data_IF_130021514448
#
_entry.id   IF_130021514448
#
_cell.length_a   1.000
_cell.length_b   1.000
_cell.length_c   1.000
_cell.angle_alpha   90.00
_cell.angle_beta   90.00
_cell.angle_gamma   90.00
#
_symmetry.space_group_name_H-M   'P 1'
#
loop_
_entity.id
_entity.type
_entity.pdbx_description
1 polymer ?
#
# COMPACT_ATOMS: atom_id res chain seq x y z
N UNK A 1 -0.18 6.27 16.92
CA UNK A 1 -0.08 5.91 16.01
C UNK A 1 0.31 7.05 14.89
N UNK A 2 -0.57 7.95 14.29
CA UNK A 2 -0.93 9.64 13.82
C UNK A 2 0.25 10.01 14.60
N UNK A 3 -0.24 10.46 15.81
CA UNK A 3 0.64 11.40 16.94
C UNK A 3 2.06 11.01 17.00
N UNK A 4 1.99 9.63 17.18
CA UNK A 4 3.44 8.82 17.19
C UNK A 4 4.66 9.10 15.96
N UNK A 5 3.93 9.01 14.38
CA UNK A 5 4.11 9.29 13.49
C UNK A 5 4.91 11.00 13.50
N UNK A 6 3.90 12.13 14.06
CA UNK A 6 4.50 12.98 13.86
C UNK A 6 5.54 13.59 14.50
N UNK A 7 5.37 12.75 16.01
CA UNK A 7 6.47 13.07 16.61
C UNK A 7 7.59 12.23 16.40
N UNK A 8 7.89 11.43 15.44
CA UNK A 8 8.93 10.66 15.06
C UNK A 8 9.32 11.53 13.77
N UNK A 9 8.76 12.33 13.28
CA UNK A 9 8.95 12.87 11.75
C UNK A 9 9.89 14.34 12.61
N UNK A 10 9.32 15.09 13.63
CA UNK A 10 9.76 16.36 14.13
C UNK A 10 11.05 15.85 14.78
N UNK A 11 11.43 14.42 15.51
CA UNK A 11 12.22 14.24 15.97
C UNK A 11 13.62 13.95 15.40
N UNK A 12 13.50 13.93 13.94
CA UNK A 12 14.41 12.83 12.96
C UNK A 12 14.31 14.23 11.67
N UNK A 13 13.67 15.63 12.43
CA UNK A 13 13.99 16.79 11.06
C UNK A 13 12.99 16.73 9.72
N UNK A 14 12.18 15.54 9.82
CA UNK A 14 11.38 15.21 8.41
C UNK A 14 10.57 16.24 8.29
N UNK A 15 10.66 17.42 7.51
CA UNK A 15 9.67 18.88 7.29
C UNK A 15 8.62 18.37 6.35
N UNK A 16 9.05 17.63 5.39
CA UNK A 16 8.14 16.95 3.86
C UNK A 16 7.54 15.51 4.45
N UNK A 17 6.84 15.17 5.61
CA UNK A 17 6.11 14.53 5.97
C UNK A 17 4.44 15.06 5.88
N UNK A 18 3.42 14.57 6.07
CA UNK A 18 2.17 14.59 6.26
C UNK A 18 1.44 13.31 6.94
N UNK A 19 0.65 13.65 7.71
CA UNK A 19 -0.15 12.34 8.54
C UNK A 19 -1.52 12.79 8.59
N UNK A 20 -2.17 11.74 8.09
CA UNK A 20 -4.00 12.72 8.28
C UNK A 20 -4.53 11.47 9.42
N UNK A 21 -5.20 11.99 10.20
CA UNK A 21 -6.13 11.07 10.99
C UNK A 21 -7.73 10.61 10.38
N UNK A 22 -8.02 9.15 9.81
CA UNK A 22 -9.09 9.02 9.67
C UNK A 22 -9.04 7.01 9.23
N UNK A 23 -10.13 7.03 8.45
CA UNK A 23 -10.33 6.15 7.58
C UNK A 23 -9.91 6.60 6.34
N UNK A 24 -9.19 5.54 5.67
CA UNK A 24 -8.50 5.99 4.31
C UNK A 24 -9.62 6.34 3.19
N UNK A 25 -10.67 5.30 3.66
CA UNK A 25 -11.86 5.38 2.42
C UNK A 25 -12.21 6.61 2.53
N UNK A 26 -12.93 7.32 3.87
CA UNK A 26 -13.52 8.42 4.02
C UNK A 26 -12.82 9.85 3.53
N UNK A 27 -11.60 9.75 4.09
CA UNK A 27 -10.62 10.75 3.48
C UNK A 27 -10.56 10.31 2.08
N UNK A 28 -10.31 9.86 1.33
CA UNK A 28 -10.39 9.81 -0.27
C UNK A 28 -11.55 9.97 -0.85
N UNK A 29 -13.05 9.99 -0.10
CA UNK A 29 -14.40 10.35 -0.59
C UNK A 29 -14.60 11.40 -0.17
N UNK A 30 -13.72 12.32 0.91
CA UNK A 30 -14.13 13.75 1.25
C UNK A 30 -13.19 14.86 0.40
N UNK A 31 -12.26 14.15 -0.72
CA UNK A 31 -11.74 14.73 -1.61
C UNK A 31 -10.57 15.05 -1.61
N UNK A 32 -9.87 14.42 -0.15
CA UNK A 32 -8.47 14.46 0.31
C UNK A 32 -7.94 13.56 -0.84
N UNK A 33 -7.62 13.48 -2.22
CA UNK A 33 -7.22 13.13 -3.44
C UNK A 33 -5.40 13.21 -4.00
N UNK A 34 -4.66 12.84 -3.27
CA UNK A 34 -3.36 13.14 -3.66
C UNK A 34 -3.38 12.19 -4.82
N UNK A 35 -2.16 13.24 -5.71
CA UNK A 35 -1.85 12.63 -6.70
C UNK A 35 -0.18 12.15 -6.65
N UNK A 36 -0.33 10.91 -6.30
CA UNK A 36 1.30 10.32 -5.91
C UNK A 36 1.53 9.50 -6.97
N UNK A 37 3.16 10.04 -7.62
CA UNK A 37 3.98 9.15 -8.34
C UNK A 37 3.88 7.71 -7.59
N UNK A 38 4.23 7.23 -6.64
CA UNK A 38 4.03 6.12 -5.88
C UNK A 38 3.31 5.63 -5.23
N UNK A 39 2.52 4.64 -4.32
CA UNK A 39 1.80 4.43 -3.86
C UNK A 39 2.56 3.10 -3.01
N UNK A 40 2.33 3.19 -2.04
CA UNK A 40 2.78 2.10 -0.94
C UNK A 40 1.81 2.06 0.10
N UNK A 41 1.53 0.63 0.26
CA UNK A 41 -0.19 -0.06 0.61
C UNK A 41 0.96 -1.46 1.27
N UNK A 42 0.57 -1.12 3.06
CA UNK A 42 0.90 -2.95 3.81
C UNK A 42 -0.83 -2.91 4.52
N UNK A 43 -1.16 -3.74 3.84
CA UNK A 43 -2.89 -4.12 4.73
C UNK A 43 -2.47 -5.24 5.71
N UNK A 44 -3.55 -5.20 6.16
CA UNK A 44 -3.98 -6.25 7.39
C UNK A 44 -4.18 -7.38 6.71
N UNK A 45 -3.40 -8.76 7.81
CA UNK A 45 -3.22 -9.88 7.39
C UNK A 45 -4.45 -10.58 5.79
N UNK A 46 -5.67 -9.99 6.18
CA UNK A 46 -6.82 -10.50 4.88
C UNK A 46 -6.77 -9.76 4.02
N UNK A 47 -5.81 -8.62 3.63
CA UNK A 47 -5.24 -8.06 2.21
C UNK A 47 -6.14 -6.88 2.27
N UNK A 48 -6.38 -6.36 1.10
CA UNK A 48 -7.23 -4.90 1.03
C UNK A 48 -8.74 -5.17 0.90
N UNK A 49 -9.42 -4.70 1.62
CA UNK A 49 -10.75 -4.64 1.31
C UNK A 49 -11.25 -4.31 -0.05
N UNK A 50 -12.44 -4.88 -0.92
CA UNK A 50 -12.77 -4.40 -2.25
C UNK A 50 -13.12 -3.13 -2.70
N UNK A 51 -13.41 -2.04 -1.59
CA UNK A 51 -13.81 -0.81 -1.29
C UNK A 51 -12.30 -0.35 -1.62
N UNK A 52 -11.24 -0.69 -1.16
CA UNK A 52 -10.15 -0.11 -0.85
C UNK A 52 -9.57 -0.25 -2.80
N UNK A 53 -9.51 -1.04 -2.89
CA UNK A 53 -8.79 -1.74 -4.59
C UNK A 53 -9.79 -0.40 -5.53
N UNK A 54 -11.07 -0.07 -5.17
CA UNK A 54 -11.32 0.91 -6.53
C UNK A 54 -11.09 1.92 -5.81
N UNK A 55 -10.71 2.41 -4.38
CA UNK A 55 -10.60 3.86 -4.13
C UNK A 55 -9.04 3.97 -4.85
N UNK A 56 -7.78 2.83 -4.71
CA UNK A 56 -6.70 3.10 -5.43
C UNK A 56 -6.81 3.25 -6.93
N UNK A 57 -7.74 2.97 -7.72
CA UNK A 57 -8.20 3.19 -9.04
C UNK A 57 -8.07 4.76 -9.65
N UNK A 58 -9.19 5.42 -8.50
CA UNK A 58 -8.80 6.71 -8.60
C UNK A 58 -7.98 7.78 -8.26
N UNK A 59 -6.60 7.02 -7.44
CA UNK A 59 -5.13 7.91 -7.98
C UNK A 59 -4.30 7.26 -8.85
N UNK A 60 -3.79 8.64 -9.44
CA UNK A 60 -3.41 8.81 -10.44
C UNK A 60 -1.55 8.12 -11.02
N UNK A 61 -1.28 7.13 -9.96
CA UNK A 61 -0.11 6.77 -9.04
C UNK A 61 -0.02 5.76 -10.32
N UNK A 62 1.82 6.06 -10.55
CA UNK A 62 2.45 5.31 -12.02
C UNK A 62 3.20 3.97 -11.14
N UNK A 63 3.33 4.07 -10.13
CA UNK A 63 3.56 3.02 -9.20
C UNK A 63 3.39 2.56 -7.95
N UNK A 64 3.29 1.23 -7.68
CA UNK A 64 2.88 0.74 -6.39
C UNK A 64 3.76 -0.60 -5.83
N UNK A 65 4.17 0.29 -4.68
CA UNK A 65 4.88 -0.72 -3.60
C UNK A 65 3.62 -1.60 -2.63
N UNK A 66 3.37 -3.07 -3.01
CA UNK A 66 2.28 -3.94 -1.91
C UNK A 66 3.45 -4.69 -0.97
N UNK A 67 3.19 -4.52 0.11
CA UNK A 67 3.60 -5.52 0.97
C UNK A 67 2.19 -6.08 2.15
N UNK A 68 3.30 -7.40 2.45
CA UNK A 68 2.27 -8.41 2.74
C UNK A 68 3.03 -9.94 3.25
N UNK A 69 2.12 -9.96 4.57
CA UNK A 69 2.62 -10.99 5.24
C UNK A 69 1.19 -12.16 4.72
N UNK A 70 1.28 -12.23 4.03
CA UNK A 70 0.07 -13.13 3.15
C UNK A 70 0.46 -13.47 1.95
N UNK A 71 1.06 -14.96 1.21
CA UNK A 71 1.67 -14.43 -0.08
C UNK A 71 0.06 -15.03 -0.98
N UNK A 72 -0.70 -15.33 -0.25
CA UNK A 72 -2.16 -15.99 -0.51
C UNK A 72 -3.27 -14.66 -1.18
N UNK A 73 -3.56 -14.11 -0.05
CA UNK A 73 -4.21 -12.60 -0.08
C UNK A 73 -3.36 -11.72 -1.07
N UNK A 74 -2.19 -11.43 -0.73
CA UNK A 74 -1.41 -10.59 -2.21
C UNK A 74 -1.92 -11.20 -3.37
N UNK A 75 -1.78 -12.43 -3.70
CA UNK A 75 -2.19 -13.06 -4.82
C UNK A 75 -3.77 -12.82 -5.51
N UNK A 76 -4.74 -12.18 -4.40
CA UNK A 76 -6.02 -12.78 -5.10
C UNK A 76 -6.38 -11.27 -5.16
N UNK A 77 -5.26 -10.05 -4.28
CA UNK A 77 -5.57 -8.65 -4.41
C UNK A 77 -4.50 -8.07 -5.90
N UNK A 78 -3.70 -9.11 -5.87
CA UNK A 78 -3.24 -8.30 -7.40
C UNK A 78 -4.56 -8.60 -8.56
N UNK A 79 -4.87 -9.92 -8.29
CA UNK A 79 -5.61 -9.95 -9.81
C UNK A 79 -6.54 -8.64 -10.09
N UNK A 80 -7.27 -8.14 -9.01
CA UNK A 80 -7.98 -6.84 -8.48
C UNK A 80 -7.09 -5.91 -9.32
N UNK A 81 -5.81 -5.71 -8.90
CA UNK A 81 -5.29 -4.70 -9.49
C UNK A 81 -4.95 -4.72 -11.07
N UNK A 82 -4.49 -5.94 -11.53
CA UNK A 82 -4.21 -6.26 -12.84
C UNK A 82 -5.66 -6.00 -13.39
N UNK A 83 -6.71 -6.41 -13.07
CA UNK A 83 -8.18 -5.39 -13.83
C UNK A 83 -8.49 -3.87 -13.69
N UNK A 84 -7.44 -3.45 -13.12
CA UNK A 84 -7.30 -1.86 -13.27
C UNK A 84 -6.68 -1.36 -13.92
N UNK A 85 -5.74 -2.34 -14.33
CA UNK A 85 -4.28 -2.04 -15.35
C UNK A 85 -2.82 -1.56 -14.69
N UNK A 86 -2.99 -2.94 -13.39
CA UNK A 86 -1.48 -2.75 -12.87
C UNK A 86 -1.05 -3.97 -13.41
N UNK A 87 0.30 -3.68 -13.75
CA UNK A 87 1.42 -5.21 -14.22
C UNK A 87 2.32 -5.20 -13.08
N UNK A 88 2.60 -6.74 -12.76
CA UNK A 88 3.38 -7.09 -11.72
C UNK A 88 4.78 -6.91 -12.70
N UNK A 89 5.92 -6.20 -11.74
CA UNK A 89 7.11 -5.90 -12.30
C UNK A 89 8.01 -6.67 -11.72
N UNK A 90 7.83 -7.09 -10.42
CA UNK A 90 8.98 -8.00 -9.21
C UNK A 90 7.86 -8.17 -7.90
N UNK A 91 8.21 -9.49 -7.82
CA UNK A 91 8.12 -9.50 -6.47
C UNK A 91 9.40 -10.11 -5.37
N UNK A 92 9.89 -9.83 -4.35
CA UNK A 92 10.56 -10.44 -3.34
C UNK A 92 9.93 -10.76 -2.18
N UNK A 93 10.68 -12.12 -2.06
CA UNK A 93 9.77 -12.80 -0.92
C UNK A 93 11.08 -12.24 0.53
N UNK A 94 11.12 -12.29 1.68
CA UNK A 94 11.86 -12.00 2.60
C UNK A 94 11.12 -13.22 3.92
N UNK A 95 12.51 -13.49 4.73
CA UNK A 95 12.11 -13.80 5.70
C UNK A 95 12.74 -12.87 6.92
N UNK A 96 11.61 -12.29 7.49
CA UNK A 96 11.54 -11.99 8.81
C UNK A 96 11.38 -12.61 9.71
N UNK A 97 10.87 -13.60 9.81
CA UNK A 97 10.46 -14.66 10.59
C UNK A 97 11.07 -16.37 10.55
N UNK A 98 12.57 -16.38 10.68
CA UNK A 98 12.98 -17.19 10.66
C UNK A 98 12.61 -18.52 11.24
N UNK A 99 12.42 -19.66 10.92
CA UNK A 99 12.06 -21.13 11.77
C UNK A 99 10.69 -21.14 11.70
N UNK A 100 9.43 -20.19 11.16
CA UNK A 100 8.36 -20.24 11.11
C UNK A 100 8.07 -20.29 9.84
N UNK A 101 6.54 -20.36 9.68
CA UNK A 101 5.71 -20.75 8.08
C UNK A 101 5.30 -19.33 7.52
N UNK A 102 6.23 -18.39 8.34
CA UNK A 102 5.80 -17.06 7.62
C UNK A 102 6.63 -16.42 6.58
N UNK A 103 6.31 -15.89 5.36
CA UNK A 103 7.03 -15.87 4.30
C UNK A 103 6.33 -13.71 4.16
N UNK A 104 7.11 -13.31 4.49
CA UNK A 104 6.83 -11.71 3.97
C UNK A 104 6.93 -11.48 2.48
N UNK A 105 6.24 -10.73 1.61
CA UNK A 105 6.50 -10.26 0.38
C UNK A 105 6.60 -9.33 0.21
N UNK A 106 7.16 -8.66 -0.93
CA UNK A 106 7.05 -7.40 -1.24
C UNK A 106 6.66 -7.22 -3.02
N UNK A 107 5.98 -6.73 -3.66
CA UNK A 107 5.40 -7.15 -4.71
C UNK A 107 5.61 -5.44 -5.64
N UNK A 108 6.32 -5.38 -6.35
CA UNK A 108 6.15 -3.75 -7.15
C UNK A 108 5.36 -3.84 -8.72
N UNK A 109 4.48 -3.26 -9.04
CA UNK A 109 3.46 -2.53 -9.73
C UNK A 109 3.68 -1.81 -10.71
N UNK A 110 3.32 -1.47 -11.51
CA UNK A 110 3.36 -0.51 -12.84
C UNK A 110 2.41 -0.33 -13.55
N UNK A 111 1.74 0.87 -13.61
CA UNK A 111 0.69 1.25 -14.69
C UNK A 111 1.22 0.45 -16.22
N UNK A 112 0.40 0.21 -16.85
CA UNK A 112 0.73 -0.11 -18.22
C UNK A 112 0.55 1.22 -18.83
N UNK A 113 1.27 1.77 -19.45
CA UNK A 113 1.46 2.92 -20.32
C UNK A 113 0.53 2.41 -21.89
#
# INVERSE_FOLDING_TARGET
AVQDAIENAERLGHDRAEFVLGDVLEQLAAGNRPRPDVIIVDPPRVGLHPKMLAALEGLEGQRMVYVSCNVSNAARDLRGLQEQGWVLVRVRPLDLFPHTPHVECVLTLERSR
#
